data_IF_646536059483
#
_entry.id   IF_646536059483
#
_cell.length_a   1.000
_cell.length_b   1.000
_cell.length_c   1.000
_cell.angle_alpha   90.00
_cell.angle_beta   90.00
_cell.angle_gamma   90.00
#
_symmetry.space_group_name_H-M   'P 1'
#
loop_
_entity.id
_entity.type
_entity.pdbx_description
1 polymer ?
#
# COMPACT_ATOMS: atom_id res chain seq x y z
N UNK A 1 -9.27 -28.53 27.56
CA UNK A 1 -7.89 -27.63 26.91
C UNK A 1 -9.13 -26.41 26.35
N UNK A 2 -7.96 -25.25 26.24
CA UNK A 2 -8.86 -23.87 26.61
C UNK A 2 -8.42 -22.77 25.62
N UNK A 3 -8.09 -21.94 24.88
CA UNK A 3 -7.45 -20.82 24.09
C UNK A 3 -7.51 -19.91 24.30
N UNK A 4 -6.86 -19.26 25.24
CA UNK A 4 -6.58 -17.37 25.22
C UNK A 4 -5.57 -17.10 24.22
N UNK A 5 -6.76 -15.73 23.70
CA UNK A 5 -5.82 -14.51 23.16
C UNK A 5 -5.23 -13.31 23.74
N UNK A 6 -4.29 -12.81 23.05
CA UNK A 6 -3.35 -12.00 23.56
C UNK A 6 -3.45 -10.88 22.77
N UNK A 7 -3.96 -9.69 22.55
CA UNK A 7 -3.88 -8.65 21.64
C UNK A 7 -2.76 -7.66 22.65
N UNK A 8 -1.05 -7.50 21.80
CA UNK A 8 -0.43 -6.74 22.29
C UNK A 8 -0.06 -6.14 21.61
N UNK A 9 -0.73 -4.64 21.92
CA UNK A 9 -0.34 -3.09 20.57
C UNK A 9 0.58 -2.25 20.91
N UNK A 10 1.18 -1.83 20.27
CA UNK A 10 1.83 -0.93 20.20
C UNK A 10 1.38 0.91 19.64
N UNK A 11 0.45 0.76 19.23
CA UNK A 11 -0.14 1.78 18.99
C UNK A 11 -1.56 1.66 19.41
N UNK A 12 -2.34 2.95 20.03
CA UNK A 12 -3.83 3.02 20.74
C UNK A 12 -4.29 3.24 19.27
N UNK A 13 -4.03 4.04 18.46
CA UNK A 13 -5.05 3.79 16.93
C UNK A 13 -5.64 3.18 15.98
N UNK A 14 -4.61 1.53 16.21
CA UNK A 14 -5.40 0.37 15.81
C UNK A 14 -6.43 -0.24 16.34
N UNK A 15 -7.65 0.44 16.40
CA UNK A 15 -8.67 0.15 16.50
C UNK A 15 -9.68 -0.98 15.75
N UNK A 16 -9.45 -0.77 14.47
CA UNK A 16 -9.95 -1.72 13.48
C UNK A 16 -8.77 -3.08 13.85
N UNK A 17 -8.01 -3.29 13.66
CA UNK A 17 -7.00 -4.79 14.25
C UNK A 17 -7.41 -4.98 15.49
N UNK A 18 -8.05 -4.39 16.57
CA UNK A 18 -8.21 -4.81 17.87
C UNK A 18 -10.22 -5.60 17.60
N UNK A 19 -10.33 -4.60 16.85
CA UNK A 19 -11.82 -5.39 16.37
C UNK A 19 -11.83 -6.95 16.08
N UNK A 20 -10.94 -6.78 14.76
CA UNK A 20 -10.56 -7.88 14.06
C UNK A 20 -10.18 -9.23 15.33
N UNK A 21 -9.61 -8.91 16.14
CA UNK A 21 -8.90 -10.04 17.28
C UNK A 21 -10.56 -10.40 18.20
N UNK A 22 -11.05 -9.50 18.24
CA UNK A 22 -12.34 -9.41 19.66
C UNK A 22 -13.43 -9.71 18.70
N UNK A 23 -13.91 -9.92 17.60
CA UNK A 23 -14.27 -10.48 16.98
C UNK A 23 -14.31 -12.45 16.77
N UNK A 24 -13.31 -12.61 16.49
CA UNK A 24 -12.50 -14.03 16.10
C UNK A 24 -12.57 -14.51 17.61
N UNK A 25 -12.89 -13.99 18.80
CA UNK A 25 -12.35 -14.10 20.26
C UNK A 25 -14.13 -14.75 20.63
N UNK A 26 -14.56 -13.97 20.11
CA UNK A 26 -16.32 -13.73 20.45
C UNK A 26 -17.04 -14.82 19.65
N UNK A 27 -16.67 -14.99 18.32
CA UNK A 27 -16.98 -16.46 17.68
C UNK A 27 -16.11 -17.71 18.32
N UNK A 28 -15.33 -18.11 18.50
CA UNK A 28 -14.90 -19.03 19.12
C UNK A 28 -14.97 -18.85 20.84
N UNK A 29 -15.59 -18.33 21.86
CA UNK A 29 -15.88 -18.39 22.89
C UNK A 29 -14.26 -18.10 23.92
N UNK A 30 -13.41 -17.72 22.63
CA UNK A 30 -11.90 -17.57 23.59
C UNK A 30 -11.67 -16.32 24.29
N UNK A 31 -11.33 -16.56 25.89
CA UNK A 31 -11.16 -15.73 26.41
C UNK A 31 -9.62 -14.23 25.87
N UNK A 32 -10.18 -13.49 25.82
CA UNK A 32 -9.40 -12.21 25.66
C UNK A 32 -8.40 -11.42 25.95
N UNK A 33 -7.32 -11.24 25.96
CA UNK A 33 -6.87 -10.08 26.89
C UNK A 33 -5.85 -9.05 26.21
N UNK A 34 -6.07 -7.63 26.62
CA UNK A 34 -5.86 -6.82 25.66
C UNK A 34 -4.04 -6.12 26.19
N UNK A 35 -3.00 -5.86 25.65
CA UNK A 35 -1.82 -5.39 26.21
C UNK A 35 -1.91 -3.97 26.32
N UNK A 36 -1.15 -2.98 26.42
CA UNK A 36 -1.14 -1.70 25.71
C UNK A 36 0.12 -1.14 25.69
N UNK A 37 1.03 -1.38 25.05
CA UNK A 37 2.51 -1.02 25.14
C UNK A 37 2.83 0.09 24.21
N UNK A 38 1.95 1.35 23.88
CA UNK A 38 2.15 2.66 22.75
C UNK A 38 2.57 3.33 23.84
N UNK A 39 2.80 3.39 25.18
CA UNK A 39 3.64 4.23 26.03
C UNK A 39 4.82 3.88 26.14
N UNK A 40 5.31 3.01 25.05
CA UNK A 40 6.82 2.33 25.24
C UNK A 40 7.35 2.92 24.11
N UNK A 41 8.17 4.44 24.05
CA UNK A 41 8.99 4.34 23.03
C UNK A 41 9.73 3.95 22.26
N UNK A 42 10.47 2.70 22.58
CA UNK A 42 11.74 1.96 22.50
C UNK A 42 11.44 0.27 22.30
N UNK A 43 11.43 -0.44 20.78
CA UNK A 43 11.05 -1.22 20.45
C UNK A 43 11.64 -2.55 21.38
N UNK A 44 12.83 -2.66 21.15
CA UNK A 44 13.49 -3.86 22.28
C UNK A 44 12.55 -3.83 23.75
N UNK A 45 12.45 -2.94 24.72
CA UNK A 45 11.06 -2.90 25.61
C UNK A 45 10.29 -3.11 25.22
N UNK A 46 9.66 -2.83 24.25
CA UNK A 46 8.30 -3.46 23.64
C UNK A 46 8.25 -5.20 23.29
N UNK A 47 9.14 -5.38 23.27
CA UNK A 47 9.61 -6.80 23.13
C UNK A 47 9.79 -7.85 24.36
N UNK A 48 10.79 -7.30 25.29
CA UNK A 48 10.73 -7.56 26.35
C UNK A 48 9.35 -7.58 27.15
N UNK A 49 8.73 -6.85 27.28
CA UNK A 49 7.35 -6.75 27.37
C UNK A 49 6.32 -8.18 27.38
N UNK A 50 6.71 -8.09 25.66
CA UNK A 50 5.95 -9.08 25.16
C UNK A 50 5.91 -10.69 25.86
N UNK A 51 7.22 -11.19 25.75
CA UNK A 51 7.71 -12.22 25.98
C UNK A 51 7.19 -12.58 27.47
N UNK A 52 7.55 -11.08 28.42
CA UNK A 52 7.14 -11.58 29.42
C UNK A 52 5.57 -11.85 29.79
N UNK A 53 4.88 -10.53 28.92
CA UNK A 53 3.65 -11.35 28.55
C UNK A 53 3.05 -12.51 28.23
N UNK A 54 3.70 -12.84 27.46
CA UNK A 54 3.53 -14.38 27.09
C UNK A 54 3.99 -15.36 28.08
N UNK A 55 4.60 -15.12 28.66
CA UNK A 55 5.23 -16.23 29.69
C UNK A 55 4.84 -16.41 31.00
N UNK A 56 4.00 -15.03 31.10
CA UNK A 56 2.90 -14.99 32.45
C UNK A 56 1.68 -15.71 31.80
N UNK A 57 1.45 -15.49 30.82
CA UNK A 57 -0.10 -16.27 30.45
C UNK A 57 -0.02 -17.68 30.15
N UNK A 58 1.37 -18.41 30.22
CA UNK A 58 1.50 -19.42 29.90
C UNK A 58 1.42 -20.25 31.44
N UNK A 59 2.14 -19.82 32.38
CA UNK A 59 2.11 -19.74 33.65
C UNK A 59 1.25 -20.37 34.48
N UNK A 60 -0.04 -19.21 33.85
CA UNK A 60 -1.34 -19.23 34.57
C UNK A 60 -2.31 -20.45 33.18
N UNK A 61 -2.01 -20.91 32.90
CA UNK A 61 -2.75 -21.47 31.43
C UNK A 61 -2.46 -22.70 32.12
N UNK A 62 -3.74 -23.91 32.27
CA UNK A 62 -3.61 -25.03 32.25
C UNK A 62 -2.47 -25.68 31.82
N UNK A 63 -2.24 -27.00 31.53
CA UNK A 63 -1.26 -27.79 31.05
C UNK A 63 -2.26 -28.41 29.69
N UNK A 64 -1.06 -27.90 28.24
CA UNK A 64 -2.06 -28.29 27.32
C UNK A 64 -2.80 -27.35 26.44
N UNK A 65 -3.20 -26.25 27.63
CA UNK A 65 -3.87 -25.03 27.13
C UNK A 65 -3.63 -24.14 26.11
N UNK A 66 -4.07 -23.25 24.98
CA UNK A 66 -3.34 -22.81 23.89
C UNK A 66 -3.19 -21.41 24.33
N UNK A 67 -2.14 -20.50 24.00
CA UNK A 67 -2.08 -18.87 24.31
C UNK A 67 -1.56 -18.53 22.82
N UNK A 68 -2.54 -17.83 21.83
CA UNK A 68 -2.47 -17.40 20.86
C UNK A 68 -1.84 -15.93 21.57
N UNK A 69 -0.53 -15.12 20.86
CA UNK A 69 -0.95 -13.50 20.90
C UNK A 69 0.10 -13.19 19.63
N UNK A 70 -0.84 -12.10 19.40
CA UNK A 70 -0.92 -11.31 18.12
C UNK A 70 -0.39 -9.93 18.16
N UNK A 71 0.40 -9.51 17.14
CA UNK A 71 0.23 -7.64 17.68
C UNK A 71 -0.49 -6.97 16.83
N UNK A 72 -0.47 -5.75 16.36
CA UNK A 72 -1.75 -4.66 15.85
C UNK A 72 -1.42 -4.87 13.97
N UNK A 73 -0.35 -5.78 13.88
CA UNK A 73 0.34 -5.80 12.58
C UNK A 73 -0.37 -7.42 11.75
N UNK A 74 -1.14 -8.12 12.39
CA UNK A 74 -1.53 -8.93 12.40
C UNK A 74 -3.07 -9.20 12.49
N UNK A 75 -3.75 -9.82 11.65
CA UNK A 75 -4.91 -9.74 11.00
C UNK A 75 -5.24 -11.40 11.07
N UNK A 76 -6.34 -11.48 11.18
CA UNK A 76 -7.59 -12.81 11.49
C UNK A 76 -8.20 -12.68 10.34
N UNK A 77 -8.01 -13.60 8.92
CA UNK A 77 -8.81 -13.40 7.85
C UNK A 77 -9.75 -14.50 7.64
N UNK A 78 -9.40 -16.01 8.39
CA UNK A 78 -10.82 -16.51 8.13
C UNK A 78 -10.96 -16.95 10.24
N UNK A 79 -11.78 -17.75 10.05
CA UNK A 79 -12.68 -18.09 11.23
C UNK A 79 -12.48 -19.83 11.48
N UNK A 80 -10.45 -19.70 12.12
CA UNK A 80 -10.24 -21.34 12.06
C UNK A 80 -9.93 -21.84 13.56
N UNK A 81 -10.40 -22.61 14.04
CA UNK A 81 -9.76 -22.48 15.26
C UNK A 81 -8.37 -23.21 15.61
N UNK A 82 -8.04 -22.37 16.66
CA UNK A 82 -6.57 -22.41 16.80
C UNK A 82 -6.33 -23.58 17.35
N UNK A 83 -6.55 -24.88 17.83
CA UNK A 83 -6.81 -26.25 18.07
C UNK A 83 -6.80 -26.66 16.62
N UNK A 84 -6.74 -26.29 15.51
CA UNK A 84 -6.95 -27.27 14.08
C UNK A 84 -5.37 -27.03 14.01
N UNK A 85 -4.66 -25.77 13.98
CA UNK A 85 -3.49 -25.31 13.78
C UNK A 85 -2.57 -26.27 14.80
N UNK A 86 -2.92 -26.15 15.85
CA UNK A 86 -1.97 -27.13 17.10
C UNK A 86 -2.52 -28.77 17.16
N UNK A 87 -3.36 -29.54 15.93
CA UNK A 87 -3.45 -30.62 16.10
C UNK A 87 -2.65 -31.60 16.57
N UNK A 88 -1.74 -31.39 15.60
CA UNK A 88 -0.15 -32.58 16.05
C UNK A 88 -0.31 -32.28 17.62
N UNK A 89 -0.08 -33.32 18.22
CA UNK A 89 0.46 -33.31 19.39
C UNK A 89 1.94 -33.31 19.51
N UNK A 90 2.67 -33.22 18.96
CA UNK A 90 4.21 -33.02 19.13
C UNK A 90 4.53 -31.66 19.08
N UNK A 91 3.12 -30.57 18.64
CA UNK A 91 3.61 -29.29 18.07
C UNK A 91 3.49 -28.51 19.93
N UNK A 92 3.87 -27.54 20.07
CA UNK A 92 4.30 -27.37 21.37
C UNK A 92 3.89 -25.84 21.04
N UNK A 93 4.59 -25.37 19.66
CA UNK A 93 4.20 -23.79 19.32
C UNK A 93 4.41 -23.98 17.69
N UNK A 94 3.54 -22.54 17.16
CA UNK A 94 3.61 -22.29 15.81
C UNK A 94 4.18 -20.90 15.37
N UNK A 95 4.98 -21.08 15.18
CA UNK A 95 5.97 -19.57 14.88
C UNK A 95 6.31 -19.36 13.38
N UNK A 96 5.66 -18.31 12.21
CA UNK A 96 6.22 -18.17 11.09
C UNK A 96 7.54 -17.62 10.26
N UNK A 97 8.23 -17.80 9.59
CA UNK A 97 9.29 -17.18 8.56
C UNK A 97 8.80 -16.86 7.64
N UNK A 98 9.32 -15.72 7.10
CA UNK A 98 9.19 -15.28 5.88
C UNK A 98 10.86 -15.05 5.30
N UNK A 99 10.77 -16.27 4.36
CA UNK A 99 12.45 -15.83 3.38
C UNK A 99 12.94 -17.20 2.97
N UNK A 100 13.45 -16.86 1.77
CA UNK A 100 14.45 -18.28 1.73
C UNK A 100 15.91 -18.05 2.58
N UNK A 101 16.84 -19.08 2.55
CA UNK A 101 17.90 -19.29 3.15
C UNK A 101 19.04 -17.68 3.59
N UNK A 102 18.69 -16.93 2.86
CA UNK A 102 19.68 -15.73 2.89
C UNK A 102 18.88 -14.60 3.64
N UNK A 103 17.18 -14.56 3.69
CA UNK A 103 16.20 -13.36 4.19
C UNK A 103 15.14 -13.73 5.46
N UNK A 104 15.16 -14.94 6.03
CA UNK A 104 14.49 -15.53 6.91
C UNK A 104 14.64 -14.91 8.26
N UNK A 105 13.28 -13.84 7.45
CA UNK A 105 12.87 -12.77 8.77
C UNK A 105 11.60 -13.59 9.53
N UNK A 106 11.40 -13.87 11.00
CA UNK A 106 10.38 -14.50 11.80
C UNK A 106 9.30 -13.20 12.08
N UNK A 107 8.34 -13.27 11.55
CA UNK A 107 7.14 -13.02 11.74
C UNK A 107 6.67 -12.97 13.70
N UNK A 108 7.35 -11.92 13.78
CA UNK A 108 7.04 -11.81 15.40
C UNK A 108 5.99 -11.25 15.81
N UNK A 109 4.74 -10.78 15.15
CA UNK A 109 4.02 -10.34 15.17
C UNK A 109 2.45 -11.35 15.18
N UNK A 110 2.99 -12.86 15.08
CA UNK A 110 2.18 -14.03 15.29
C UNK A 110 2.66 -15.10 16.07
N UNK A 111 1.97 -15.58 16.90
CA UNK A 111 2.83 -16.46 18.10
C UNK A 111 1.50 -17.24 18.86
N UNK A 112 1.94 -18.61 18.22
CA UNK A 112 0.65 -19.75 18.85
C UNK A 112 1.14 -20.97 19.72
N UNK A 113 1.05 -20.77 21.03
CA UNK A 113 1.60 -21.85 21.87
C UNK A 113 1.08 -22.77 22.19
N UNK A 114 0.83 -23.89 22.39
CA UNK A 114 0.65 -24.60 23.85
C UNK A 114 1.37 -24.67 24.94
N UNK A 115 0.55 -24.70 26.23
CA UNK A 115 0.94 -24.86 27.46
C UNK A 115 1.88 -26.11 27.61
N UNK A 116 2.63 -26.44 27.63
CA UNK A 116 3.63 -27.05 28.31
C UNK A 116 5.22 -26.53 29.22
N UNK A 117 5.54 -27.84 29.68
CA UNK A 117 6.99 -27.36 30.71
C UNK A 117 8.09 -26.52 29.61
N UNK A 118 7.57 -27.39 28.17
CA UNK A 118 9.35 -27.20 26.91
C UNK A 118 8.47 -25.66 26.54
N UNK A 119 7.31 -25.66 26.03
CA UNK A 119 7.16 -24.06 25.59
C UNK A 119 7.37 -23.07 26.98
N UNK A 120 7.20 -23.23 28.27
CA UNK A 120 7.24 -22.27 29.05
C UNK A 120 8.91 -22.20 29.13
N UNK A 121 9.84 -22.99 29.09
CA UNK A 121 10.97 -23.14 28.79
C UNK A 121 12.17 -22.06 27.67
N UNK A 122 10.94 -22.45 26.74
CA UNK A 122 11.57 -21.74 25.10
C UNK A 122 11.00 -20.25 25.39
N UNK A 123 9.86 -19.71 25.99
CA UNK A 123 9.86 -18.45 26.22
C UNK A 123 10.38 -18.15 27.66
N UNK A 124 11.21 -18.77 28.45
CA UNK A 124 12.14 -18.27 29.55
C UNK A 124 13.05 -17.74 28.58
N UNK A 125 13.50 -18.84 27.41
CA UNK A 125 15.02 -18.25 27.00
C UNK A 125 15.05 -16.89 25.82
N UNK A 126 13.72 -16.68 25.79
CA UNK A 126 13.74 -15.71 24.94
C UNK A 126 13.50 -14.52 25.75
N UNK A 127 13.21 -14.34 26.93
CA UNK A 127 12.88 -13.93 28.32
C UNK A 127 14.64 -13.14 28.00
N UNK A 128 15.05 -14.16 28.13
CA UNK A 128 16.53 -14.19 28.57
C UNK A 128 17.38 -13.58 27.77
N UNK A 129 17.00 -13.55 26.50
CA UNK A 129 18.03 -13.21 25.66
C UNK A 129 17.70 -11.90 25.01
N UNK A 130 15.94 -10.89 25.38
CA UNK A 130 15.68 -9.94 25.19
C UNK A 130 16.43 -9.05 26.63
N UNK A 131 17.02 -9.59 27.64
CA UNK A 131 17.35 -8.79 28.85
C UNK A 131 18.38 -7.74 28.19
N UNK A 132 18.35 -6.57 29.03
CA UNK A 132 19.67 -5.58 28.77
C UNK A 132 21.45 -6.11 29.94
N UNK A 133 22.00 -5.99 29.08
CA UNK A 133 23.98 -6.54 29.90
C UNK A 133 24.74 -7.88 28.55
N UNK A 134 24.59 -7.66 27.31
CA UNK A 134 24.78 -7.92 26.45
C UNK A 134 24.91 -7.47 24.79
N UNK A 135 24.79 -7.88 23.89
CA UNK A 135 24.34 -7.95 22.01
C UNK A 135 22.64 -7.70 22.32
N UNK A 136 22.27 -6.27 22.25
CA UNK A 136 20.48 -6.67 21.95
C UNK A 136 20.07 -7.56 20.41
N UNK A 137 19.54 -8.96 20.96
CA UNK A 137 19.31 -9.28 19.67
C UNK A 137 17.87 -8.90 19.26
N UNK A 138 17.93 -9.11 17.39
CA UNK A 138 16.48 -8.64 17.02
C UNK A 138 15.30 -9.07 17.34
N UNK A 139 13.88 -9.09 17.70
CA UNK A 139 13.04 -10.34 17.85
C UNK A 139 13.16 -11.20 16.93
N UNK A 140 12.85 -11.14 15.89
CA UNK A 140 13.46 -12.29 14.69
C UNK A 140 14.72 -13.19 15.01
N UNK A 141 15.69 -12.53 15.53
CA UNK A 141 16.99 -13.14 15.54
C UNK A 141 16.53 -14.16 17.25
N UNK A 142 15.89 -13.86 17.73
CA UNK A 142 15.33 -14.49 19.13
C UNK A 142 14.43 -15.70 18.54
N UNK A 143 13.41 -15.05 18.28
CA UNK A 143 12.53 -16.23 17.52
C UNK A 143 12.74 -17.79 16.46
N UNK A 144 13.88 -17.23 15.88
CA UNK A 144 14.61 -18.07 15.40
C UNK A 144 14.73 -19.08 15.87
N UNK A 145 15.27 -19.28 16.88
CA UNK A 145 15.46 -20.07 18.12
C UNK A 145 14.24 -21.27 18.21
N UNK A 146 13.03 -20.89 17.83
CA UNK A 146 11.85 -21.42 17.50
C UNK A 146 11.70 -22.55 16.90
N UNK A 147 12.59 -22.65 15.95
CA UNK A 147 12.59 -23.47 14.53
C UNK A 147 11.02 -23.32 13.58
N UNK A 148 10.62 -22.06 13.79
CA UNK A 148 9.98 -21.40 12.78
C UNK A 148 9.85 -22.27 11.32
N UNK A 149 8.16 -22.58 11.06
CA UNK A 149 7.91 -22.77 9.43
C UNK A 149 7.70 -22.04 8.75
N UNK A 150 8.06 -22.38 7.38
CA UNK A 150 7.76 -21.58 6.18
C UNK A 150 6.58 -20.87 6.05
N UNK A 151 6.69 -20.00 6.04
CA UNK A 151 4.76 -19.16 5.92
C UNK A 151 3.93 -20.29 4.58
N UNK A 152 4.59 -20.98 3.43
CA UNK A 152 3.59 -21.56 2.52
C UNK A 152 3.68 -22.87 3.48
N UNK A 153 4.23 -23.33 4.36
CA UNK A 153 3.79 -24.78 5.12
C UNK A 153 2.86 -25.03 5.17
N UNK A 154 1.88 -25.71 4.87
CA UNK A 154 0.57 -26.00 4.97
C UNK A 154 0.08 -27.02 6.02
N UNK A 155 -0.94 -26.55 7.37
CA UNK A 155 -1.12 -27.66 8.10
C UNK A 155 -3.09 -27.63 7.99
N UNK A 156 -2.96 -29.21 7.23
CA UNK A 156 -4.51 -29.53 7.78
C UNK A 156 -4.52 -28.64 6.46
N UNK A 157 -3.79 -28.25 5.25
CA UNK A 157 -4.67 -27.01 4.20
C UNK A 157 -4.80 -26.38 5.02
N UNK A 158 -4.30 -25.75 5.39
CA UNK A 158 -4.45 -24.35 5.84
C UNK A 158 -2.76 -23.34 6.42
N UNK A 159 -2.92 -22.59 5.24
CA UNK A 159 -1.67 -21.68 5.98
C UNK A 159 -1.96 -20.79 7.41
N UNK A 160 -1.07 -21.11 8.24
CA UNK A 160 -1.25 -20.33 9.25
C UNK A 160 -1.02 -18.65 9.36
N UNK A 161 -0.14 -18.45 8.23
CA UNK A 161 0.50 -16.83 8.26
C UNK A 161 0.97 -16.89 7.15
N UNK A 162 0.35 -15.61 6.83
CA UNK A 162 1.12 -15.45 5.42
C UNK A 162 1.36 -13.91 5.01
N UNK A 163 2.34 -12.88 4.28
CA UNK A 163 2.64 -11.91 4.52
C UNK A 163 1.76 -10.80 3.62
N UNK A 164 1.26 -9.64 3.79
CA UNK A 164 0.59 -8.88 3.05
C UNK A 164 1.57 -7.79 3.33
N UNK A 165 1.73 -7.01 1.81
CA UNK A 165 2.05 -5.70 1.81
C UNK A 165 1.35 -5.43 0.68
N UNK A 166 1.88 -3.98 0.36
CA UNK A 166 1.50 -3.12 -0.75
C UNK A 166 2.03 -3.83 -2.33
N UNK A 167 2.97 -4.12 -2.39
CA UNK A 167 3.42 -4.26 -3.69
C UNK A 167 3.42 -6.33 -3.65
N UNK A 168 3.34 -6.80 -2.16
CA UNK A 168 2.88 -8.56 -2.68
C UNK A 168 1.54 -8.78 -3.37
N UNK A 169 1.61 -9.76 -4.41
CA UNK A 169 -0.11 -10.19 -4.45
C UNK A 169 -0.68 -10.79 -3.60
N UNK A 170 -1.74 -10.24 -3.18
CA UNK A 170 -2.57 -10.65 -1.97
C UNK A 170 -3.12 -11.91 -2.46
N UNK A 171 -2.32 -13.49 -2.27
CA UNK A 171 -2.80 -14.13 -2.44
C UNK A 171 -3.88 -14.97 -1.05
N UNK A 172 -3.84 -14.40 0.02
CA UNK A 172 -4.50 -14.60 1.27
C UNK A 172 -5.91 -14.39 0.69
N UNK A 173 -6.16 -13.57 0.00
CA UNK A 173 -7.76 -13.54 -0.59
C UNK A 173 -8.07 -14.63 -1.22
N UNK A 174 -6.97 -15.81 -1.46
CA UNK A 174 -7.56 -16.66 -2.53
C UNK A 174 -7.56 -18.43 -1.97
N UNK A 175 -6.61 -17.95 -0.95
CA UNK A 175 -6.03 -19.22 0.11
C UNK A 175 -6.64 -19.69 1.32
N UNK A 176 -6.80 -20.58 1.76
CA UNK A 176 -7.27 -20.44 2.51
C UNK A 176 -6.29 -20.71 4.15
N UNK A 177 -6.25 -19.23 4.09
CA UNK A 177 -5.20 -18.72 5.25
C UNK A 177 -5.95 -18.16 6.77
N UNK A 178 -5.15 -18.70 7.84
CA UNK A 178 -6.10 -18.38 9.12
C UNK A 178 -5.72 -16.83 9.25
N UNK A 179 -4.16 -16.50 9.13
CA UNK A 179 -3.92 -14.97 10.01
C UNK A 179 -3.20 -14.06 8.41
N UNK A 180 -3.18 -12.85 8.66
CA UNK A 180 -1.97 -12.31 7.62
C UNK A 180 -1.25 -11.65 8.49
N UNK A 181 0.51 -11.05 7.86
CA UNK A 181 1.09 -10.41 8.66
C UNK A 181 1.26 -9.44 7.73
N UNK A 182 0.96 -8.11 8.10
CA UNK A 182 1.29 -6.76 7.64
C UNK A 182 2.77 -6.37 8.00
N UNK A 183 3.51 -6.28 6.32
CA UNK A 183 5.24 -5.71 6.10
C UNK A 183 4.69 -4.45 5.44
N UNK A 184 5.59 -3.54 5.73
CA UNK A 184 5.58 -2.41 4.72
C UNK A 184 7.06 -2.55 3.73
N UNK A 185 7.45 -1.41 2.91
CA UNK A 185 8.01 -1.41 1.65
C UNK A 185 9.21 -2.54 2.29
N UNK A 186 9.93 -3.49 0.88
CA UNK A 186 10.98 -3.93 1.07
C UNK A 186 12.25 -3.83 1.38
N UNK A 187 12.70 -2.29 1.48
CA UNK A 187 13.39 -1.74 1.65
C UNK A 187 13.64 -1.12 3.22
N UNK A 188 12.42 -1.08 4.27
CA UNK A 188 12.25 -0.83 5.16
C UNK A 188 13.06 -1.31 6.70
N UNK A 189 13.85 -0.45 7.03
CA UNK A 189 14.98 -0.90 8.07
C UNK A 189 14.04 -2.00 9.32
N UNK A 190 14.34 -3.06 9.35
CA UNK A 190 14.33 -3.93 10.29
C UNK A 190 13.36 -3.20 11.77
N UNK A 191 12.48 -3.54 12.08
CA UNK A 191 11.33 -3.75 13.48
C UNK A 191 10.87 -1.95 12.70
N UNK A 192 10.80 -1.16 11.61
CA UNK A 192 10.16 -0.62 11.75
C UNK A 192 8.89 -0.94 11.78
N UNK A 193 7.66 0.06 12.08
CA UNK A 193 6.46 -0.12 12.27
C UNK A 193 5.77 0.34 10.70
N UNK A 194 4.77 -1.20 10.39
CA UNK A 194 4.03 -0.69 9.66
C UNK A 194 3.13 0.30 9.49
N UNK A 195 3.32 1.14 8.30
CA UNK A 195 2.97 1.95 7.94
C UNK A 195 1.13 2.39 8.50
N UNK A 196 0.50 3.29 8.93
CA UNK A 196 -1.13 3.53 9.79
C UNK A 196 -1.93 2.97 9.16
N UNK A 197 -1.44 3.93 7.80
CA UNK A 197 -2.74 3.75 7.05
C UNK A 197 -3.14 2.46 6.59
N UNK A 198 -2.30 1.78 6.24
CA UNK A 198 -1.87 0.55 5.61
C UNK A 198 -2.67 -0.18 6.72
N UNK A 199 -2.01 -0.60 7.33
CA UNK A 199 -2.78 -1.30 8.82
C UNK A 199 -4.46 -1.26 8.77
N UNK A 200 -4.57 0.30 8.89
CA UNK A 200 -6.07 0.47 9.46
C UNK A 200 -7.18 0.50 8.46
N UNK A 201 -7.03 0.22 6.63
CA UNK A 201 -7.32 -0.09 5.58
C UNK A 201 -7.64 -1.50 5.96
N UNK A 202 -6.47 -2.32 5.72
CA UNK A 202 -6.82 -3.34 5.88
C UNK A 202 -7.58 -4.28 6.56
N UNK A 203 -7.37 -3.94 8.03
CA UNK A 203 -8.32 -4.32 9.16
C UNK A 203 -9.58 -3.70 9.02
N UNK A 204 -10.02 -2.48 8.34
CA UNK A 204 -11.45 -2.38 8.00
C UNK A 204 -12.09 -2.75 7.44
N UNK A 205 -11.12 -3.42 6.02
CA UNK A 205 -11.71 -3.99 5.30
C UNK A 205 -12.06 -5.20 5.78
N UNK A 206 -11.05 -5.93 5.88
CA UNK A 206 -11.29 -7.14 6.74
C UNK A 206 -12.22 -7.55 7.51
N UNK A 207 -12.69 -6.59 8.36
CA UNK A 207 -13.60 -6.97 8.96
C UNK A 207 -15.38 -6.75 8.12
N UNK A 208 -14.78 -5.45 7.63
CA UNK A 208 -15.93 -5.15 6.86
C UNK A 208 -17.23 -6.49 5.71
N UNK A 209 -15.74 -7.46 4.98
CA UNK A 209 -16.15 -8.38 4.35
C UNK A 209 -16.33 -9.74 5.10
N UNK A 210 -16.15 -9.75 6.29
CA UNK A 210 -16.35 -11.01 7.45
C UNK A 210 -17.36 -10.63 7.67
N UNK A 211 -18.39 -9.64 8.28
CA UNK A 211 -18.95 -9.01 8.57
C UNK A 211 -20.28 -9.13 7.88
N UNK A 212 -19.86 -9.53 6.55
CA UNK A 212 -21.31 -8.93 5.20
C UNK A 212 -20.75 -10.47 4.69
N UNK A 213 -20.19 -11.26 4.93
CA UNK A 213 -19.45 -12.87 4.25
C UNK A 213 -19.05 -13.04 3.06
N UNK A 214 -19.08 -11.23 2.63
CA UNK A 214 -17.90 -11.34 1.23
C UNK A 214 -16.58 -11.62 0.93
N UNK A 215 -16.60 -11.51 -0.44
CA UNK A 215 -14.89 -12.22 -0.70
C UNK A 215 -13.90 -10.89 -0.99
N UNK A 216 -13.33 -10.84 -0.04
CA UNK A 216 -11.80 -10.04 0.03
C UNK A 216 -11.79 -9.30 -1.34
N UNK A 217 -10.84 -7.85 -1.68
CA UNK A 217 -10.79 -7.06 -2.53
C UNK A 217 -11.85 -7.14 -3.77
N UNK A 218 -13.55 -7.91 -3.89
CA UNK A 218 -14.05 -7.76 -4.35
C UNK A 218 -14.54 -6.00 -4.74
N UNK A 219 -14.31 -5.24 -5.82
CA UNK A 219 -14.70 -3.60 -5.74
C UNK A 219 -15.77 -3.95 -6.41
N UNK A 220 -16.67 -2.96 -6.38
CA UNK A 220 -17.77 -2.34 -7.61
C UNK A 220 -17.45 -2.52 -8.59
N UNK A 221 -17.85 -2.92 -9.44
CA UNK A 221 -17.73 -2.87 -11.03
C UNK A 221 -17.71 -1.28 -11.31
N UNK A 222 -16.87 -1.38 -12.14
CA UNK A 222 -16.93 0.02 -12.59
C UNK A 222 -18.21 0.25 -13.61
N UNK A 223 -18.40 1.09 -14.28
CA UNK A 223 -19.32 2.15 -14.97
C UNK A 223 -19.33 1.50 -16.25
N UNK A 224 -20.52 1.31 -16.55
CA UNK A 224 -20.51 0.19 -18.42
C UNK A 224 -19.35 1.05 -19.65
N UNK A 225 -19.01 0.61 -20.20
CA UNK A 225 -18.46 0.83 -21.22
C UNK A 225 -18.63 2.77 -21.67
N UNK A 226 -17.57 2.87 -21.52
CA UNK A 226 -17.96 4.82 -22.90
C UNK A 226 -16.78 4.30 -23.63
N UNK A 227 -16.78 5.41 -24.74
CA UNK A 227 -16.17 5.89 -26.06
C UNK A 227 -14.43 5.37 -25.34
N UNK A 228 -13.80 5.21 -26.20
CA UNK A 228 -12.70 4.84 -25.88
C UNK A 228 -11.87 5.98 -25.79
N UNK A 229 -11.79 7.44 -26.23
CA UNK A 229 -11.87 8.57 -26.11
C UNK A 229 -12.62 9.24 -25.63
N UNK A 230 -12.85 10.63 -24.62
CA UNK A 230 -13.31 11.34 -24.30
C UNK A 230 -13.09 13.01 -24.23
N UNK A 231 -13.40 13.90 -24.58
CA UNK A 231 -13.17 15.22 -24.14
C UNK A 231 -14.39 16.05 -23.50
N UNK A 232 -13.80 16.54 -22.11
CA UNK A 232 -14.75 17.35 -21.46
C UNK A 232 -14.52 18.71 -21.86
N UNK A 233 -14.93 19.54 -22.02
CA UNK A 233 -15.08 21.19 -22.44
C UNK A 233 -13.59 21.33 -23.00
N UNK A 234 -13.40 20.82 -24.06
CA UNK A 234 -12.22 20.95 -25.07
C UNK A 234 -11.53 22.49 -25.12
N UNK A 235 -12.39 23.57 -25.05
CA UNK A 235 -11.88 24.89 -25.06
C UNK A 235 -11.24 25.58 -23.87
N UNK A 236 -11.00 24.70 -22.68
CA UNK A 236 -11.01 25.25 -21.37
C UNK A 236 -9.49 26.04 -21.54
N UNK A 237 -8.63 26.54 -20.74
CA UNK A 237 -7.42 27.24 -20.89
C UNK A 237 -6.44 26.05 -19.88
N UNK A 238 -6.82 25.44 -19.06
CA UNK A 238 -6.26 23.97 -18.55
C UNK A 238 -6.80 23.02 -18.85
N UNK A 239 -5.96 22.43 -19.09
CA UNK A 239 -6.87 20.48 -19.73
C UNK A 239 -5.85 19.48 -18.37
N UNK A 240 -6.45 18.65 -18.66
CA UNK A 240 -5.74 17.34 -17.53
C UNK A 240 -6.13 16.57 -19.14
N UNK A 241 -5.08 15.34 -18.85
CA UNK A 241 -5.55 14.50 -19.50
C UNK A 241 -4.84 12.90 -19.10
N UNK A 242 -5.52 11.51 -19.24
CA UNK A 242 -5.78 10.31 -18.64
C UNK A 242 -5.38 9.37 -19.29
N UNK A 243 -4.83 8.29 -19.26
CA UNK A 243 -5.11 7.24 -20.19
C UNK A 243 -4.67 6.06 -19.23
N UNK A 244 -5.59 5.02 -19.21
CA UNK A 244 -6.11 4.05 -18.98
C UNK A 244 -6.39 2.74 -19.45
N UNK A 245 -6.07 1.62 -19.68
CA UNK A 245 -5.99 0.06 -20.46
C UNK A 245 -6.74 -0.84 -19.91
N UNK A 246 -7.55 -1.64 -20.83
CA UNK A 246 -8.55 -2.26 -19.89
C UNK A 246 -8.18 -3.24 -19.06
N UNK A 247 -7.02 -3.53 -18.73
CA UNK A 247 -6.08 -4.15 -17.81
C UNK A 247 -5.96 -3.73 -16.37
N UNK A 248 -6.03 -2.50 -16.40
CA UNK A 248 -5.96 -1.50 -15.33
C UNK A 248 -6.94 -0.75 -14.80
N UNK A 249 -7.95 -0.99 -15.61
CA UNK A 249 -9.75 -0.86 -15.73
C UNK A 249 -10.32 -0.14 -14.03
N UNK A 250 -9.81 -1.30 -13.02
CA UNK A 250 -10.03 -1.66 -11.79
C UNK A 250 -10.07 -0.21 -10.84
N UNK A 251 -8.79 0.52 -11.35
CA UNK A 251 -8.28 1.66 -10.25
C UNK A 251 -8.46 2.75 -11.23
N UNK A 252 -7.93 2.74 -12.27
CA UNK A 252 -8.29 3.83 -13.56
C UNK A 252 -9.55 4.28 -13.73
N UNK A 253 -11.03 3.57 -13.42
CA UNK A 253 -12.16 4.15 -13.43
C UNK A 253 -12.67 5.04 -11.98
N UNK A 254 -11.83 4.72 -10.89
CA UNK A 254 -11.75 5.37 -9.89
C UNK A 254 -11.40 6.54 -10.04
N UNK A 255 -9.92 6.75 -10.94
CA UNK A 255 -8.95 8.45 -10.98
C UNK A 255 -9.97 8.98 -12.01
N UNK A 256 -10.59 8.03 -12.95
CA UNK A 256 -11.54 8.97 -13.75
C UNK A 256 -12.56 9.85 -13.08
N UNK A 257 -13.76 8.80 -11.93
CA UNK A 257 -14.75 9.77 -11.59
C UNK A 257 -14.09 10.70 -10.78
N UNK A 258 -12.73 10.70 -10.34
CA UNK A 258 -12.72 11.63 -8.88
C UNK A 258 -11.95 12.86 -9.97
N UNK A 259 -11.30 12.51 -10.74
CA UNK A 259 -10.78 13.65 -11.83
C UNK A 259 -11.75 14.32 -12.87
N UNK A 260 -13.24 13.82 -13.11
CA UNK A 260 -14.35 13.68 -13.63
C UNK A 260 -14.53 15.26 -12.25
N UNK A 261 -14.80 14.82 -11.38
CA UNK A 261 -15.69 15.65 -10.38
C UNK A 261 -15.43 17.06 -9.90
N UNK A 262 -13.35 16.92 -10.32
CA UNK A 262 -12.51 17.53 -10.00
C UNK A 262 -12.34 18.65 -11.37
N UNK A 263 -12.22 18.35 -11.87
CA UNK A 263 -12.54 19.48 -13.64
C UNK A 263 -13.53 19.88 -13.78
N UNK A 264 -14.80 19.37 -13.39
CA UNK A 264 -15.98 19.99 -13.63
C UNK A 264 -16.37 21.01 -12.38
N UNK A 265 -15.41 20.65 -11.12
CA UNK A 265 -15.57 21.89 -9.94
C UNK A 265 -14.81 23.18 -11.06
N UNK A 266 -13.87 23.26 -11.47
CA UNK A 266 -12.76 24.38 -11.11
C UNK A 266 -13.13 24.96 -13.03
N UNK A 267 -13.69 23.96 -13.92
CA UNK A 267 -13.79 23.82 -14.97
C UNK A 267 -12.84 23.78 -16.01
N UNK A 268 -12.06 22.51 -15.85
CA UNK A 268 -10.91 22.54 -16.21
C UNK A 268 -11.23 21.52 -17.70
N UNK A 269 -10.69 21.35 -18.88
CA UNK A 269 -10.78 20.56 -19.79
C UNK A 269 -10.50 18.99 -18.84
N UNK A 270 -10.82 18.37 -19.47
CA UNK A 270 -10.83 16.79 -19.47
C UNK A 270 -10.68 15.79 -20.38
N UNK A 271 -9.22 15.16 -20.93
CA UNK A 271 -9.20 14.18 -21.98
C UNK A 271 -8.98 12.56 -21.24
N UNK A 272 -9.86 12.20 -20.98
CA UNK A 272 -9.66 10.40 -21.21
C UNK A 272 -9.67 9.66 -22.55
N UNK A 273 -8.90 8.49 -22.54
CA UNK A 273 -8.57 7.84 -23.23
C UNK A 273 -8.49 5.98 -22.73
N UNK A 274 -9.67 5.47 -22.47
CA UNK A 274 -9.93 4.33 -22.04
C UNK A 274 -9.31 3.10 -22.66
N UNK A 275 -8.41 3.21 -23.72
CA UNK A 275 -7.96 2.07 -24.55
C UNK A 275 -6.28 3.13 -25.33
N UNK A 276 -5.67 2.19 -25.83
CA UNK A 276 -4.34 2.65 -26.91
C UNK A 276 -5.29 3.30 -27.79
N UNK A 277 -4.81 4.58 -27.88
CA UNK A 277 -5.08 5.33 -29.71
C UNK A 277 -4.47 5.23 -30.66
N UNK A 278 -5.75 4.62 -31.48
CA UNK A 278 -5.11 4.02 -32.73
C UNK A 278 -4.34 4.91 -33.56
N UNK A 279 -4.35 6.54 -33.36
CA UNK A 279 -3.32 7.15 -33.89
C UNK A 279 -2.53 7.35 -33.51
N UNK A 280 -1.65 6.63 -31.98
CA UNK A 280 -0.67 6.60 -31.35
C UNK A 280 0.70 5.68 -32.34
N UNK A 281 1.59 5.94 -31.97
CA UNK A 281 2.56 5.06 -32.27
C UNK A 281 2.34 3.69 -32.08
N UNK A 282 2.38 2.75 -33.08
CA UNK A 282 2.46 1.54 -32.81
C UNK A 282 3.34 0.83 -31.66
N UNK A 283 3.08 -0.23 -31.06
CA UNK A 283 3.71 -1.12 -30.16
C UNK A 283 4.48 -0.19 -28.86
N UNK A 284 3.81 1.06 -28.57
CA UNK A 284 3.83 1.40 -27.36
C UNK A 284 2.55 1.18 -25.98
N UNK A 285 2.81 0.70 -25.23
CA UNK A 285 2.50 0.83 -23.57
C UNK A 285 1.71 1.50 -23.29
N UNK A 286 0.46 1.33 -22.44
CA UNK A 286 -0.27 2.79 -22.36
C UNK A 286 0.85 4.24 -21.40
N UNK A 287 1.77 3.44 -20.97
CA UNK A 287 2.57 4.52 -19.85
C UNK A 287 3.75 5.07 -20.98
N UNK A 288 3.82 5.04 -21.86
CA UNK A 288 4.84 5.63 -22.81
C UNK A 288 4.31 6.31 -24.00
N UNK A 289 2.97 6.34 -23.85
CA UNK A 289 1.80 7.70 -25.04
C UNK A 289 1.95 9.24 -24.21
N UNK A 290 2.47 8.82 -23.03
CA UNK A 290 2.40 10.44 -22.01
C UNK A 290 2.88 11.54 -22.79
N UNK A 291 4.16 11.61 -23.39
CA UNK A 291 4.77 12.62 -24.40
C UNK A 291 3.79 12.82 -26.12
N UNK A 292 2.85 11.99 -25.76
CA UNK A 292 2.14 11.71 -27.55
C UNK A 292 0.77 12.77 -26.92
N UNK A 293 0.55 12.43 -25.68
CA UNK A 293 -0.86 13.11 -25.65
C UNK A 293 -0.58 14.44 -24.71
N UNK A 294 0.05 14.58 -24.27
CA UNK A 294 0.57 16.10 -24.03
C UNK A 294 0.96 17.00 -25.06
N UNK A 295 1.51 16.60 -26.32
CA UNK A 295 1.99 17.41 -27.50
C UNK A 295 0.66 17.63 -28.21
N UNK A 296 -0.34 16.41 -28.03
CA UNK A 296 -1.42 16.23 -29.27
C UNK A 296 -2.57 17.84 -28.51
N UNK A 297 -2.28 18.15 -27.47
CA UNK A 297 -3.43 18.42 -26.49
C UNK A 297 -2.31 19.83 -26.35
N UNK A 298 -1.11 19.94 -25.96
CA UNK A 298 -0.75 21.51 -25.32
C UNK A 298 -0.43 22.29 -26.33
N UNK A 299 -1.00 22.56 -28.01
CA UNK A 299 -1.37 23.61 -28.86
C UNK A 299 -2.78 23.87 -28.27
N UNK A 300 -3.48 23.39 -27.93
CA UNK A 300 -4.94 23.38 -27.82
C UNK A 300 -5.04 24.33 -26.43
N UNK A 301 -4.75 24.06 -25.26
CA UNK A 301 -4.96 24.55 -24.38
C UNK A 301 -3.67 25.48 -23.59
N UNK A 302 -3.43 26.97 -22.58
CA UNK A 302 -2.40 27.17 -21.95
C UNK A 302 -1.93 26.28 -21.12
N UNK A 303 -2.06 25.37 -20.75
CA UNK A 303 -1.50 24.33 -19.58
C UNK A 303 -2.50 23.06 -19.82
N UNK A 304 -1.25 22.23 -20.18
CA UNK A 304 -1.56 20.57 -20.41
C UNK A 304 -1.00 19.59 -19.26
N UNK A 305 -1.78 19.05 -18.06
CA UNK A 305 -1.04 18.03 -17.00
C UNK A 305 -1.24 16.66 -17.46
N UNK A 306 -0.53 15.79 -17.47
CA UNK A 306 -0.44 14.62 -17.73
C UNK A 306 -0.77 13.81 -15.66
N UNK A 307 -1.78 13.38 -15.78
CA UNK A 307 -2.83 12.44 -14.94
C UNK A 307 -2.52 10.75 -14.79
N UNK A 308 -1.53 10.14 -14.19
CA UNK A 308 -1.22 8.27 -14.37
C UNK A 308 -2.44 8.44 -13.61
N UNK A 309 -3.18 6.90 -13.94
CA UNK A 309 -4.19 6.51 -13.73
C UNK A 309 -4.35 5.62 -12.32
N UNK A 310 -3.25 6.00 -11.89
CA UNK A 310 -3.12 5.76 -10.31
C UNK A 310 -2.79 6.77 -9.43
N UNK A 311 -3.19 8.39 -10.12
CA UNK A 311 -3.95 9.55 -9.03
C UNK A 311 -4.89 9.85 -8.73
N UNK A 312 -5.16 10.24 -7.64
CA UNK A 312 -6.06 10.76 -7.02
C UNK A 312 -6.00 12.05 -6.89
N UNK A 313 -7.37 13.41 -7.15
CA UNK A 313 -7.37 14.51 -6.22
C UNK A 313 -7.52 14.72 -5.12
N UNK A 314 -7.34 14.52 -3.56
CA UNK A 314 -7.83 14.28 -2.79
C UNK A 314 -8.51 16.01 -2.13
N UNK A 315 -7.51 16.84 -2.40
CA UNK A 315 -8.49 17.75 -2.21
C UNK A 315 -8.62 18.57 -3.33
N UNK A 316 -10.52 18.36 -3.85
CA UNK A 316 -10.73 18.71 -4.58
C UNK A 316 -11.11 20.34 -4.68
N UNK A 317 -10.81 20.88 -3.60
CA UNK A 317 -10.92 22.23 -3.56
C UNK A 317 -10.19 23.71 -4.30
N UNK A 318 -8.67 22.62 -3.95
CA UNK A 318 -7.67 23.12 -4.36
C UNK A 318 -7.76 23.74 -6.02
N UNK A 319 -7.13 24.38 -6.30
CA UNK A 319 -7.50 25.13 -7.84
C UNK A 319 -6.12 24.86 -8.51
N UNK A 320 -5.97 24.29 -9.52
CA UNK A 320 -4.71 24.27 -10.05
C UNK A 320 -3.78 25.88 -10.49
N UNK A 321 -4.40 26.42 -10.48
CA UNK A 321 -3.71 27.89 -10.83
C UNK A 321 -2.89 28.62 -9.26
N UNK A 322 -3.40 28.25 -8.39
CA UNK A 322 -2.55 28.13 -7.13
C UNK A 322 -0.73 27.74 -7.67
N UNK A 323 -0.87 27.13 -8.27
CA UNK A 323 0.59 26.30 -8.79
C UNK A 323 1.46 26.75 -9.49
N UNK A 324 0.90 27.76 -10.42
CA UNK A 324 1.09 27.49 -12.04
C UNK A 324 1.66 29.24 -11.88
N UNK A 325 1.64 29.95 -11.30
CA UNK A 325 2.10 31.52 -10.98
C UNK A 325 3.73 31.59 -11.52
N UNK A 326 4.11 32.63 -12.64
CA UNK A 326 5.64 32.82 -13.23
C UNK A 326 6.13 31.13 -13.60
N UNK A 327 5.49 30.24 -13.97
CA UNK A 327 5.78 29.23 -13.90
C UNK A 327 5.49 28.62 -15.58
N UNK A 328 6.36 27.72 -16.69
CA UNK A 328 6.08 27.44 -17.75
C UNK A 328 5.96 25.55 -17.57
N UNK A 329 6.53 25.22 -16.45
CA UNK A 329 6.35 23.76 -15.86
C UNK A 329 5.86 23.36 -14.62
N UNK A 330 5.46 22.26 -14.24
CA UNK A 330 5.26 21.90 -13.30
C UNK A 330 5.42 20.65 -12.71
N UNK A 331 6.28 20.33 -11.73
CA UNK A 331 7.19 18.89 -12.04
C UNK A 331 7.28 18.59 -10.78
N UNK A 332 7.08 17.48 -9.94
CA UNK A 332 7.55 17.23 -8.82
C UNK A 332 8.33 16.35 -8.31
N UNK A 333 9.08 16.69 -7.57
CA UNK A 333 10.35 15.46 -6.94
C UNK A 333 9.86 14.29 -7.05
N UNK A 334 10.64 13.45 -6.76
CA UNK A 334 10.52 11.62 -6.77
C UNK A 334 11.23 11.73 -5.08
N UNK A 335 10.70 10.50 -4.60
CA UNK A 335 11.47 10.15 -3.23
C UNK A 335 12.56 9.09 -3.53
N UNK A 336 12.73 8.85 -5.17
CA UNK A 336 13.99 7.99 -5.46
C UNK A 336 14.76 8.69 -6.77
N UNK A 337 13.78 9.03 -7.38
CA UNK A 337 14.60 9.74 -8.77
C UNK A 337 14.54 11.23 -8.41
N UNK A 338 15.12 11.95 -9.60
CA UNK A 338 15.17 13.48 -9.82
C UNK A 338 13.59 13.96 -9.60
N UNK A 339 12.75 13.57 -10.36
CA UNK A 339 11.16 13.48 -10.27
C UNK A 339 10.70 12.55 -10.66
N UNK A 340 9.33 13.02 -10.71
CA UNK A 340 7.84 11.46 -10.78
C UNK A 340 7.24 12.13 -12.07
N UNK A 341 7.08 11.16 -12.71
CA UNK A 341 6.56 11.57 -14.38
C UNK A 341 4.70 11.28 -14.08
N UNK A 342 4.35 11.03 -12.87
CA UNK A 342 2.92 10.51 -12.96
C UNK A 342 1.88 11.61 -13.12
N UNK A 343 2.53 12.98 -12.52
CA UNK A 343 2.11 14.62 -12.32
C UNK A 343 3.04 15.52 -13.18
N UNK A 344 2.35 15.73 -14.60
CA UNK A 344 3.06 16.48 -15.09
C UNK A 344 2.21 17.41 -15.66
N UNK A 345 2.89 18.87 -15.76
CA UNK A 345 2.38 20.10 -16.10
C UNK A 345 3.00 20.55 -16.95
N UNK A 346 2.34 21.39 -18.09
CA UNK A 346 3.23 22.34 -18.93
C UNK A 346 2.74 23.09 -20.36
N UNK A 347 3.06 24.22 -19.81
CA UNK A 347 2.87 25.36 -20.24
C UNK A 347 2.79 25.86 -22.21
N UNK A 348 1.52 26.27 -22.93
CA UNK A 348 1.99 26.46 -24.24
C UNK A 348 3.24 27.29 -24.38
N UNK A 349 4.42 26.86 -24.59
CA UNK A 349 5.30 27.09 -25.16
C UNK A 349 6.04 26.73 -26.26
N UNK A 350 6.86 27.34 -27.32
CA UNK A 350 7.59 26.77 -28.12
C UNK A 350 8.54 25.50 -27.09
N UNK A 351 9.21 25.96 -26.87
CA UNK A 351 10.25 25.39 -25.94
C UNK A 351 9.48 23.93 -25.17
N UNK A 352 8.31 24.13 -24.51
CA UNK A 352 7.83 22.92 -24.28
C UNK A 352 7.37 22.04 -25.13
N UNK A 353 6.93 22.29 -26.56
CA UNK A 353 6.42 21.78 -27.66
C UNK A 353 7.70 21.02 -28.19
N UNK A 354 8.95 21.34 -27.73
CA UNK A 354 10.28 21.04 -28.79
C UNK A 354 10.32 19.82 -27.86
N UNK A 355 10.75 20.03 -26.77
CA UNK A 355 11.13 18.85 -25.83
C UNK A 355 10.34 17.91 -25.32
N UNK A 356 9.24 18.27 -25.57
CA UNK A 356 7.90 17.07 -25.65
C UNK A 356 8.11 15.83 -26.82
N UNK A 357 8.57 16.55 -27.94
CA UNK A 357 8.99 16.11 -29.23
C UNK A 357 10.46 15.26 -29.12
N UNK A 358 11.06 15.68 -28.35
CA UNK A 358 12.40 15.14 -28.40
C UNK A 358 12.20 14.32 -27.26
N UNK A 359 11.33 13.69 -26.61
CA UNK A 359 11.04 12.79 -25.45
C UNK A 359 10.58 11.62 -25.95
N UNK A 360 9.20 11.85 -27.06
CA UNK A 360 8.45 11.26 -27.98
C UNK A 360 9.35 9.88 -28.71
N UNK A 361 10.63 11.28 -29.45
CA UNK A 361 11.46 10.75 -30.38
C UNK A 361 12.12 9.44 -30.16
N UNK A 362 12.27 9.96 -28.49
CA UNK A 362 14.14 8.92 -27.69
C UNK A 362 13.16 8.16 -26.93
N UNK A 363 11.86 8.15 -26.76
CA UNK A 363 10.87 6.76 -26.34
C UNK A 363 10.77 5.92 -27.89
N UNK A 364 10.40 6.82 -29.16
CA UNK A 364 10.60 5.58 -30.31
C UNK A 364 11.69 5.03 -30.33
N UNK A 365 13.04 5.46 -30.08
CA UNK A 365 13.60 4.32 -30.21
C UNK A 365 14.60 3.48 -28.75
N UNK A 366 13.40 3.76 -27.68
CA UNK A 366 13.78 2.02 -26.65
C UNK A 366 12.86 0.94 -27.73
N UNK A 367 14.06 0.03 -27.02
CA UNK A 367 13.56 -0.76 -27.83
C UNK A 367 12.53 -2.05 -27.22
N UNK A 368 12.64 -1.95 -25.69
CA UNK A 368 12.15 -3.18 -25.14
C UNK A 368 11.28 -1.95 -23.90
N UNK A 369 9.99 -2.15 -24.21
CA UNK A 369 8.29 -1.37 -24.39
C UNK A 369 7.90 -2.16 -23.32
N UNK A 370 7.85 -3.65 -23.05
CA UNK A 370 6.92 -4.86 -23.14
C UNK A 370 6.33 -4.40 -21.56
N UNK A 371 6.84 -3.65 -20.38
CA UNK A 371 6.54 -2.92 -19.08
C UNK A 371 6.59 -1.42 -19.38
N UNK A 372 5.93 -1.08 -17.95
CA UNK A 372 6.35 0.15 -17.54
C UNK A 372 7.44 0.35 -16.45
N UNK A 373 8.21 -0.31 -16.57
CA UNK A 373 9.65 -0.39 -16.08
C UNK A 373 10.88 -0.83 -16.66
N UNK A 374 10.53 -1.38 -17.76
CA UNK A 374 11.48 -2.04 -18.81
C UNK A 374 12.06 -0.50 -19.43
N UNK A 375 13.40 -0.64 -19.36
CA UNK A 375 14.67 -0.04 -20.22
C UNK A 375 14.93 1.40 -19.30
N UNK A 376 14.13 1.29 -17.93
CA UNK A 376 14.17 2.84 -16.97
C UNK A 376 12.50 3.12 -16.93
N UNK A 377 11.77 3.11 -18.01
CA UNK A 377 10.41 3.29 -18.00
C UNK A 377 10.72 4.76 -18.64
N UNK A 378 9.02 5.46 -18.91
CA UNK A 378 9.19 6.39 -19.46
C UNK A 378 9.88 7.67 -18.65
N UNK A 379 9.98 7.47 -17.68
CA UNK A 379 10.23 8.40 -16.87
C UNK A 379 12.02 8.89 -16.59
N UNK A 380 12.50 8.02 -16.95
CA UNK A 380 13.73 7.86 -16.95
C UNK A 380 13.86 8.83 -18.35
N UNK A 381 13.57 8.25 -19.58
CA UNK A 381 13.63 9.53 -20.98
C UNK A 381 12.94 10.70 -20.55
N UNK A 382 12.13 10.78 -19.92
CA UNK A 382 11.84 12.92 -19.26
C UNK A 382 12.70 13.34 -18.64
N UNK A 383 13.29 12.69 -17.41
CA UNK A 383 14.63 13.03 -16.78
C UNK A 383 15.59 13.07 -17.73
N UNK A 384 16.21 12.69 -18.14
CA UNK A 384 17.34 12.75 -18.93
C UNK A 384 17.21 13.66 -20.38
N UNK A 385 15.93 13.90 -21.18
CA UNK A 385 15.75 15.16 -21.98
C UNK A 385 15.57 16.24 -21.19
N UNK A 386 14.95 16.55 -20.16
CA UNK A 386 14.66 17.87 -19.46
C UNK A 386 15.72 18.11 -18.84
N UNK A 387 16.41 17.39 -18.21
CA UNK A 387 17.66 18.27 -17.61
C UNK A 387 18.80 18.28 -18.55
N UNK A 388 19.03 17.93 -19.52
CA UNK A 388 19.52 18.28 -20.57
C UNK A 388 19.41 19.43 -21.45
N UNK A 389 17.98 20.02 -21.49
CA UNK A 389 18.01 21.11 -21.66
C UNK A 389 17.52 22.26 -20.50
N UNK A 390 18.12 21.87 -19.56
CA UNK A 390 18.07 22.36 -18.24
C UNK A 390 16.56 22.72 -17.63
N UNK A 391 15.63 22.38 -17.94
CA UNK A 391 14.50 22.37 -18.08
C UNK A 391 13.84 21.07 -16.49
N UNK A 392 14.90 21.19 -15.41
CA UNK A 392 14.53 19.86 -14.67
C UNK A 392 15.55 20.35 -13.55
N UNK A 393 15.89 21.43 -13.48
CA UNK A 393 17.15 21.50 -12.15
C UNK A 393 15.76 21.91 -10.43
N UNK A 394 16.91 21.19 -9.63
CA UNK A 394 16.20 21.33 -8.53
C UNK A 394 15.19 22.12 -7.82
N UNK A 395 15.57 23.95 -8.09
CA UNK A 395 15.26 25.12 -7.77
C UNK A 395 13.79 25.11 -8.88
N UNK A 396 13.03 24.69 -9.86
CA UNK A 396 12.38 24.74 -10.59
C UNK A 396 11.22 23.50 -10.18
N UNK A 397 11.55 22.05 -9.29
CA UNK A 397 10.96 21.53 -9.08
C UNK A 397 10.28 21.54 -7.78
N UNK A 398 9.27 21.19 -7.89
CA UNK A 398 8.08 21.51 -6.46
C UNK A 398 8.44 20.01 -5.62
N UNK A 399 8.12 20.15 -4.16
CA UNK A 399 7.96 19.12 -3.64
C UNK A 399 7.42 18.04 -4.21
N UNK A 400 7.52 16.92 -3.00
CA UNK A 400 6.58 15.66 -3.39
C UNK A 400 5.08 16.10 -2.97
N UNK A 401 5.33 16.56 -1.69
CA UNK A 401 4.20 16.86 -0.49
C UNK A 401 3.18 17.49 -0.98
N UNK A 402 3.88 18.90 -2.33
CA UNK A 402 2.70 19.78 -2.58
C UNK A 402 1.72 19.39 -3.90
N UNK A 403 2.60 18.38 -4.92
CA UNK A 403 1.62 18.67 -6.37
C UNK A 403 1.75 16.48 -6.29
N UNK A 404 2.56 15.63 -5.87
CA UNK A 404 2.91 14.55 -6.26
C UNK A 404 3.03 13.80 -5.61
N UNK A 405 2.02 13.68 -4.63
CA UNK A 405 2.58 12.93 -2.92
C UNK A 405 2.27 11.45 -2.94
N UNK A 406 3.31 10.90 -2.75
CA UNK A 406 3.49 9.63 -2.72
C UNK A 406 2.15 9.08 -1.56
N UNK A 407 1.19 7.97 -1.59
CA UNK A 407 0.46 7.57 -0.61
C UNK A 407 0.82 7.51 0.77
N UNK A 408 2.25 6.97 1.31
CA UNK A 408 2.86 6.87 2.24
C UNK A 408 2.84 8.06 2.75
N UNK A 409 3.21 9.31 2.26
CA UNK A 409 3.36 10.70 3.02
C UNK A 409 1.72 11.32 2.82
N UNK A 410 0.98 10.72 2.53
CA UNK A 410 -0.77 11.54 2.32
C UNK A 410 -1.12 11.50 3.65
N UNK A 411 -1.88 12.64 3.98
CA UNK A 411 -2.15 13.87 4.77
C UNK A 411 -3.36 13.84 4.65
N UNK A 412 -4.39 14.25 5.37
CA UNK A 412 -5.22 14.89 5.14
C UNK A 412 -5.76 16.54 4.96
N UNK A 413 -4.84 17.13 4.25
CA UNK A 413 -4.47 18.48 3.69
C UNK A 413 -3.98 18.04 2.16
N UNK A 414 -3.24 16.90 1.70
CA UNK A 414 -2.67 16.40 1.00
C UNK A 414 -3.57 16.83 -0.95
N UNK A 415 -2.80 17.60 -1.64
CA UNK A 415 -3.82 18.15 -2.68
C UNK A 415 -4.04 16.65 -3.54
N UNK A 416 -2.95 16.34 -4.42
CA UNK A 416 -2.90 15.01 -5.03
C UNK A 416 -1.73 13.89 -4.57
N UNK A 417 -2.39 12.57 -4.81
CA UNK A 417 -1.88 11.40 -4.17
C UNK A 417 -1.73 10.69 -5.00
N UNK A 418 -0.13 9.82 -5.33
CA UNK A 418 -0.06 8.88 -6.25
C UNK A 418 0.39 7.77 -5.60
N UNK A 419 -1.02 6.32 -5.76
CA UNK A 419 -0.90 5.36 -5.55
C UNK A 419 0.26 4.08 -6.07
N UNK A 420 1.62 4.49 -6.41
CA UNK A 420 2.79 4.29 -6.71
C UNK A 420 3.14 2.53 -6.28
N UNK A 421 4.00 1.80 -6.72
CA UNK A 421 4.26 0.43 -6.29
C UNK A 421 3.38 -0.14 -5.47
N UNK A 422 2.25 -0.27 -6.05
CA UNK A 422 1.01 -1.28 -4.81
C UNK A 422 0.90 -2.58 -6.23
N UNK A 423 0.30 -3.82 -5.38
CA UNK A 423 -0.58 -4.82 -6.59
C UNK A 423 -1.58 -4.35 -7.13
N UNK A 424 -1.85 -4.70 -7.97
CA UNK A 424 -3.32 -3.69 -8.70
C UNK A 424 -4.95 -3.78 -7.98
N UNK A 425 -4.76 -5.21 -7.37
CA UNK A 425 -6.14 -5.08 -6.99
C UNK A 425 -5.77 -4.66 -5.12
N UNK A 426 -5.06 -3.92 -4.73
CA UNK A 426 -4.52 -3.57 -3.63
C UNK A 426 -4.39 -2.01 -3.72
N UNK A 427 -4.14 -1.69 -4.94
CA UNK A 427 -4.04 -0.30 -5.41
C UNK A 427 -5.53 0.16 -5.35
N UNK A 428 -6.35 -0.38 -6.40
CA UNK A 428 -7.78 -0.15 -6.22
C UNK A 428 -7.92 -0.25 -5.07
N UNK A 429 -8.09 -1.23 -3.95
CA UNK A 429 -8.46 -1.23 -2.75
C UNK A 429 -8.23 0.20 -1.61
N UNK A 430 -7.26 0.91 -1.86
CA UNK A 430 -6.60 2.08 -1.71
C UNK A 430 -7.19 3.40 -2.33
N UNK A 431 -7.13 3.29 -3.73
CA UNK A 431 -7.62 4.48 -4.38
C UNK A 431 -9.50 4.57 -4.16
N UNK A 432 -10.19 3.31 -3.83
CA UNK A 432 -11.62 3.20 -3.55
C UNK A 432 -11.76 4.00 -2.47
N UNK A 433 -10.82 4.06 -1.12
CA UNK A 433 -10.74 4.31 -0.04
C UNK A 433 -10.39 5.88 -0.18
N UNK A 434 -9.16 6.65 -0.44
CA UNK A 434 -9.15 7.89 -0.74
C UNK A 434 -10.12 8.48 -1.68
N UNK A 435 -10.54 8.22 -2.94
CA UNK A 435 -11.97 8.32 -3.57
C UNK A 435 -13.05 9.07 -2.62
N UNK A 436 -13.30 8.05 -1.54
CA UNK A 436 -14.64 8.36 -0.96
C UNK A 436 -14.35 9.27 0.41
N UNK A 437 -13.05 9.41 1.00
CA UNK A 437 -12.46 10.48 2.04
C UNK A 437 -12.46 11.74 1.10
N UNK A 438 -12.17 11.92 -0.39
CA UNK A 438 -12.11 13.08 -1.07
C UNK A 438 -13.36 13.91 -1.63
N UNK A 439 -14.38 12.94 -1.36
CA UNK A 439 -16.04 13.25 -1.31
C UNK A 439 -16.31 14.08 0.34
N UNK A 440 -15.67 13.35 0.76
CA UNK A 440 -16.36 13.79 2.13
C UNK A 440 -15.19 15.10 2.64
N UNK A 441 -14.32 15.29 2.37
CA UNK A 441 -13.67 16.71 2.62
C UNK A 441 -14.40 17.79 2.08
N UNK A 442 -14.80 17.19 0.52
CA UNK A 442 -15.30 18.43 -0.15
C UNK A 442 -16.62 19.05 0.59
N UNK A 443 -17.52 17.92 1.10
CA UNK A 443 -18.71 18.26 1.70
C UNK A 443 -18.40 19.64 2.83
N UNK A 444 -17.24 19.39 3.67
CA UNK A 444 -17.03 19.97 5.05
C UNK A 444 -16.42 21.34 4.54
N UNK A 445 -16.22 22.26 3.64
CA UNK A 445 -15.75 23.31 3.09
C UNK A 445 -16.20 24.15 2.77
N UNK A 446 -17.19 25.46 3.01
CA UNK A 446 -17.90 26.49 2.30
C UNK A 446 -17.50 26.74 1.56
#
# INVERSE_FOLDING_TARGET
MTTRVISFFASRDAHASFDNHRRYCAHRSYAHAFVDASRIGWAHLRMLLKFQTLLRALRAAADGDLVLLLTQDCLIVSDIACETLMAEPARDSLIVSMGDAESDSVIGGFQLWRNTPASRARVERLCAGARFGGALASESALLRTTAPLHYMTQIDGVHAVVPAAWHIEPMWARLRVFAIALADLPDAPPNEPVHADLRDLFASHINACQAKGEAYLTLPPPDAAHDAYEALRPDAPIALAMLYTPNIRAYGAIAERNLRRYCARHGYALHLYRDIPQASPHGASGNWLKPWVLRRHLSQHEWVFWIDADVLVIDQSMPLERLLDSRDRLIAMDMSWQFNSGIMGFRRTQANFDVLGEVEQAIGGVADKSSTYASGGDQDTFIKVLTRHGMASDAELVDCITLNTPYQLQRADSFMVHYMHMWPSLRALAMQHGDLASQTLSDRRP
#
